data_IF_701252240934
#
_entry.id   IF_701252240934
#
_cell.length_a   1.000
_cell.length_b   1.000
_cell.length_c   1.000
_cell.angle_alpha   90.00
_cell.angle_beta   90.00
_cell.angle_gamma   90.00
#
_symmetry.space_group_name_H-M   'P 1'
#
loop_
_entity.id
_entity.type
_entity.pdbx_description
1 polymer ?
#
# COMPACT_ATOMS: atom_id res chain seq x y z
N UNK A 1 9.25 -39.79 -14.07
CA UNK A 1 9.83 -40.73 -15.00
C UNK A 1 9.19 -40.52 -16.34
N UNK A 2 7.79 -40.24 -16.43
CA UNK A 2 6.61 -39.77 -17.70
C UNK A 2 7.25 -38.20 -17.78
N UNK A 3 7.23 -37.26 -16.65
CA UNK A 3 7.58 -35.45 -17.00
C UNK A 3 8.72 -35.73 -17.61
N UNK A 4 9.63 -36.07 -16.97
CA UNK A 4 11.44 -36.35 -17.72
C UNK A 4 10.96 -36.68 -18.98
N UNK A 5 10.65 -37.88 -19.48
CA UNK A 5 10.47 -38.15 -21.37
C UNK A 5 9.40 -37.34 -21.86
N UNK A 6 8.70 -36.46 -21.34
CA UNK A 6 7.30 -35.31 -22.20
C UNK A 6 8.58 -34.36 -22.13
N UNK A 7 9.48 -33.54 -21.42
CA UNK A 7 10.35 -32.77 -21.43
C UNK A 7 11.47 -33.36 -22.28
N UNK A 8 11.99 -34.53 -22.41
CA UNK A 8 12.85 -34.42 -23.21
C UNK A 8 12.13 -34.75 -25.06
N UNK A 9 10.64 -35.31 -24.97
CA UNK A 9 10.21 -35.08 -26.68
C UNK A 9 9.81 -33.78 -27.09
N UNK A 10 9.54 -32.59 -26.18
CA UNK A 10 9.18 -31.45 -25.98
C UNK A 10 11.10 -30.80 -26.85
N UNK A 11 11.65 -30.87 -26.35
CA UNK A 11 13.07 -30.87 -26.42
C UNK A 11 13.59 -31.28 -27.65
N UNK A 12 13.04 -32.11 -28.44
CA UNK A 12 13.88 -33.14 -29.40
C UNK A 12 14.88 -33.41 -29.13
N UNK A 13 15.34 -33.97 -27.38
CA UNK A 13 16.49 -34.77 -27.22
C UNK A 13 15.64 -36.10 -26.18
N UNK A 14 15.32 -36.79 -26.87
CA UNK A 14 14.71 -38.19 -26.21
C UNK A 14 16.15 -38.96 -25.78
N UNK A 15 16.73 -39.25 -24.62
CA UNK A 15 17.56 -40.13 -24.03
C UNK A 15 17.77 -41.91 -24.54
N UNK A 16 18.22 -42.03 -24.49
CA UNK A 16 18.54 -43.54 -24.77
C UNK A 16 17.79 -44.01 -23.74
N UNK A 17 17.90 -43.87 -22.70
CA UNK A 17 17.28 -44.48 -21.42
C UNK A 17 15.63 -44.57 -21.52
N UNK A 18 15.30 -43.46 -21.95
CA UNK A 18 13.51 -43.07 -22.21
C UNK A 18 13.28 -43.84 -23.75
N UNK A 19 13.99 -44.11 -24.63
CA UNK A 19 14.17 -44.97 -26.05
C UNK A 19 13.88 -46.11 -25.32
N UNK A 20 14.92 -46.80 -24.76
CA UNK A 20 14.98 -48.11 -23.95
C UNK A 20 13.43 -48.47 -23.45
N UNK A 21 12.91 -47.44 -22.50
CA UNK A 21 11.97 -47.82 -21.51
C UNK A 21 10.96 -47.57 -22.70
N UNK A 22 10.40 -47.01 -23.24
CA UNK A 22 9.28 -46.33 -24.48
C UNK A 22 9.24 -47.66 -25.60
N UNK A 23 10.53 -48.80 -25.82
CA UNK A 23 10.53 -50.07 -26.63
C UNK A 23 10.50 -51.31 -25.83
N UNK A 24 10.47 -51.08 -24.52
CA UNK A 24 9.75 -52.27 -23.50
C UNK A 24 8.55 -51.93 -23.24
N UNK A 25 7.90 -50.91 -23.51
CA UNK A 25 6.13 -50.69 -23.27
C UNK A 25 6.00 -50.55 -24.63
N UNK A 26 6.64 -50.94 -25.91
CA UNK A 26 5.68 -51.15 -27.41
C UNK A 26 5.96 -49.93 -28.07
N UNK A 27 6.28 -48.80 -27.54
CA UNK A 27 5.96 -47.60 -27.83
C UNK A 27 7.28 -46.80 -28.33
N UNK A 28 6.56 -45.90 -29.48
CA UNK A 28 7.70 -45.17 -30.38
C UNK A 28 7.74 -43.76 -29.93
N UNK A 29 9.01 -43.23 -29.86
CA UNK A 29 9.08 -41.57 -29.25
C UNK A 29 7.60 -41.02 -30.50
N UNK A 30 7.57 -41.21 -31.88
CA UNK A 30 7.01 -40.41 -32.22
C UNK A 30 5.28 -40.57 -32.33
N UNK A 31 4.82 -42.30 -31.27
CA UNK A 31 3.58 -42.42 -31.29
C UNK A 31 3.37 -41.82 -29.41
N UNK A 32 3.79 -41.80 -28.75
CA UNK A 32 4.10 -40.98 -27.90
C UNK A 32 3.89 -39.19 -27.93
N UNK A 33 4.50 -38.50 -28.61
CA UNK A 33 4.90 -37.36 -29.26
C UNK A 33 3.18 -37.13 -29.88
N UNK A 34 2.55 -37.50 -30.67
CA UNK A 34 1.27 -37.80 -31.14
C UNK A 34 0.04 -37.76 -30.27
N UNK A 35 1.07 -38.27 -28.82
CA UNK A 35 -0.46 -38.76 -27.60
C UNK A 35 0.03 -37.09 -26.69
N UNK A 36 0.99 -36.40 -26.80
CA UNK A 36 0.84 -35.45 -26.12
C UNK A 36 0.35 -34.41 -26.58
N UNK A 37 -0.41 -33.53 -25.45
CA UNK A 37 -1.05 -32.69 -25.76
C UNK A 37 -0.28 -30.96 -26.44
N UNK A 38 -0.61 -30.84 -27.15
CA UNK A 38 0.33 -29.68 -27.70
C UNK A 38 0.31 -28.35 -26.53
N UNK A 39 1.69 -28.15 -26.11
CA UNK A 39 1.91 -27.29 -25.01
C UNK A 39 1.23 -25.84 -25.52
N UNK A 40 0.64 -25.49 -24.12
CA UNK A 40 -0.92 -24.30 -24.29
C UNK A 40 0.92 -22.99 -24.04
N UNK A 41 0.80 -22.80 -25.58
CA UNK A 41 1.67 -21.26 -25.14
C UNK A 41 0.60 -19.56 -25.16
N UNK A 42 0.01 -19.45 -24.41
CA UNK A 42 -1.03 -18.61 -24.44
C UNK A 42 -0.29 -17.29 -25.04
N UNK A 43 -1.13 -16.51 -26.31
CA UNK A 43 -1.13 -15.71 -26.64
C UNK A 43 -1.38 -14.21 -25.80
N UNK A 44 -0.07 -13.29 -25.72
CA UNK A 44 -0.19 -12.85 -25.52
C UNK A 44 -0.47 -11.08 -26.04
N UNK A 45 -1.40 -10.43 -25.36
CA UNK A 45 -1.91 -9.27 -26.03
C UNK A 45 -1.64 -8.32 -24.95
N UNK A 46 -1.02 -7.09 -25.88
CA UNK A 46 -1.34 -5.61 -24.51
C UNK A 46 -2.16 -4.64 -25.13
N UNK A 47 -3.15 -4.53 -23.66
CA UNK A 47 -3.92 -3.56 -23.65
C UNK A 47 -3.34 -1.74 -22.70
N UNK A 48 -3.96 -1.13 -23.08
CA UNK A 48 -3.51 0.46 -22.59
C UNK A 48 -4.91 1.06 -21.88
N UNK A 49 -4.67 0.68 -20.67
CA UNK A 49 -5.72 1.40 -20.15
C UNK A 49 -5.92 3.21 -20.06
N UNK A 50 -7.17 3.32 -20.06
CA UNK A 50 -8.08 5.01 -20.63
C UNK A 50 -8.47 4.77 -19.01
N UNK A 51 -8.20 5.58 -18.26
CA UNK A 51 -8.98 5.85 -17.20
C UNK A 51 -10.25 6.97 -17.04
N UNK A 52 -10.90 7.73 -16.18
CA UNK A 52 -11.44 8.52 -15.76
C UNK A 52 -10.29 9.12 -14.68
N UNK A 53 -11.12 10.34 -14.52
CA UNK A 53 -10.21 11.18 -13.14
C UNK A 53 -10.16 10.74 -11.88
N UNK A 54 -11.41 9.47 -11.50
CA UNK A 54 -11.18 8.62 -10.44
C UNK A 54 -10.06 7.48 -10.57
N UNK A 55 -9.77 7.20 -11.73
CA UNK A 55 -8.57 6.07 -11.87
C UNK A 55 -9.37 4.83 -12.31
N UNK A 56 -10.83 4.96 -12.80
CA UNK A 56 -11.47 3.92 -13.22
C UNK A 56 -11.53 3.54 -14.54
N UNK A 57 -11.27 2.81 -14.86
CA UNK A 57 -10.73 2.28 -16.61
C UNK A 57 -12.12 2.71 -17.62
N UNK A 58 -12.13 3.17 -18.31
CA UNK A 58 -13.30 3.22 -19.58
C UNK A 58 -13.07 2.57 -20.79
N UNK A 59 -12.27 2.41 -21.02
CA UNK A 59 -11.15 2.04 -22.32
C UNK A 59 -10.08 1.26 -22.35
N UNK A 60 -10.18 -0.05 -23.40
CA UNK A 60 -8.62 -0.45 -23.41
C UNK A 60 -8.62 -0.59 -24.95
N UNK A 61 -7.48 0.12 -25.32
CA UNK A 61 -6.83 0.48 -26.34
C UNK A 61 -5.96 -0.47 -26.78
N UNK A 62 -5.97 -1.28 -28.48
CA UNK A 62 -4.58 -2.54 -28.85
C UNK A 62 -3.82 -1.47 -28.86
N UNK A 63 -2.32 -2.12 -29.41
CA UNK A 63 -1.08 -1.68 -29.76
C UNK A 63 -1.11 -0.62 -30.83
N UNK A 64 -2.27 -0.97 -31.73
CA UNK A 64 -2.63 -0.27 -32.67
C UNK A 64 -3.47 0.45 -32.91
N UNK A 65 -3.94 1.42 -31.65
CA UNK A 65 -4.73 2.13 -31.37
C UNK A 65 -5.91 1.87 -31.68
N UNK A 66 -6.60 0.60 -31.98
CA UNK A 66 -8.06 0.39 -31.68
C UNK A 66 -8.63 -0.09 -30.41
N UNK A 67 -9.89 0.56 -30.10
CA UNK A 67 -10.75 0.90 -28.64
C UNK A 67 -11.25 -1.08 -29.17
N UNK A 68 -10.80 -2.07 -27.89
CA UNK A 68 -11.07 -3.11 -27.90
C UNK A 68 -12.22 -3.40 -27.15
N UNK A 69 -12.21 -2.97 -26.00
CA UNK A 69 -13.22 -2.85 -24.96
C UNK A 69 -13.39 -1.29 -24.80
N UNK A 70 -14.80 -1.49 -23.87
CA UNK A 70 -15.14 0.23 -23.52
C UNK A 70 -16.52 -0.06 -22.56
N UNK A 71 -16.42 0.95 -21.41
CA UNK A 71 -17.68 0.76 -20.26
C UNK A 71 -17.48 2.19 -20.23
N UNK A 72 -19.18 2.41 -19.76
CA UNK A 72 -19.65 3.60 -19.18
C UNK A 72 -20.12 3.10 -17.48
N UNK A 73 -19.76 4.01 -16.44
CA UNK A 73 -20.34 3.92 -14.83
C UNK A 73 -20.99 4.92 -14.32
N UNK A 74 -21.83 4.86 -13.45
CA UNK A 74 -22.16 5.80 -12.55
C UNK A 74 -21.18 6.10 -11.63
N UNK A 75 -21.73 7.56 -10.66
CA UNK A 75 -20.66 7.90 -9.80
C UNK A 75 -20.10 6.52 -8.75
N UNK A 76 -20.74 5.95 -8.05
CA UNK A 76 -20.77 4.41 -7.63
C UNK A 76 -19.91 3.43 -8.08
N UNK A 77 -19.61 3.47 -9.62
CA UNK A 77 -18.97 2.42 -10.05
C UNK A 77 -19.82 1.58 -10.49
N UNK A 78 -21.30 1.41 -10.75
CA UNK A 78 -22.04 0.62 -11.33
C UNK A 78 -21.92 0.46 -12.68
N UNK A 79 -21.76 -0.49 -13.37
CA UNK A 79 -21.31 -0.40 -15.02
C UNK A 79 -23.24 0.02 -15.13
N UNK A 80 -23.08 1.15 -16.55
CA UNK A 80 -24.53 1.06 -16.67
C UNK A 80 -24.40 0.31 -18.63
N UNK A 81 -22.90 0.69 -19.20
CA UNK A 81 -23.13 -0.19 -20.56
C UNK A 81 -21.72 -0.72 -20.75
N UNK A 82 -21.76 -1.76 -21.55
CA UNK A 82 -20.19 -2.13 -22.02
C UNK A 82 -20.12 -3.06 -23.60
N UNK A 83 -19.20 -2.16 -23.81
CA UNK A 83 -19.02 -2.90 -25.32
C UNK A 83 -18.20 -3.46 -25.29
N UNK A 84 -17.40 -4.72 -25.34
CA UNK A 84 -16.98 -5.82 -25.41
C UNK A 84 -16.77 -7.02 -26.72
N UNK A 85 -16.49 -6.42 -27.51
CA UNK A 85 -16.67 -7.33 -28.71
C UNK A 85 -15.58 -8.91 -28.98
N UNK A 86 -14.73 -8.47 -28.19
CA UNK A 86 -13.06 -9.21 -28.19
C UNK A 86 -13.79 -9.94 -26.88
N UNK A 87 -14.40 -10.19 -26.48
CA UNK A 87 -15.29 -10.93 -24.54
C UNK A 87 -13.49 -10.99 -24.05
N UNK A 88 -12.86 -9.79 -23.77
CA UNK A 88 -11.79 -9.53 -22.69
C UNK A 88 -12.25 -9.60 -21.39
N UNK A 89 -11.65 -10.11 -20.56
CA UNK A 89 -11.68 -10.27 -19.29
C UNK A 89 -11.24 -8.63 -18.26
N UNK A 90 -12.23 -8.08 -18.25
CA UNK A 90 -11.90 -6.77 -17.60
C UNK A 90 -12.15 -6.94 -16.08
N UNK A 91 -11.50 -6.97 -15.18
CA UNK A 91 -11.87 -7.13 -13.87
C UNK A 91 -11.95 -5.87 -12.77
N UNK A 92 -10.56 -4.86 -13.38
CA UNK A 92 -10.47 -3.45 -12.13
C UNK A 92 -11.86 -2.44 -12.52
N UNK A 93 -12.11 -2.10 -11.26
CA UNK A 93 -12.96 -1.26 -11.17
C UNK A 93 -11.98 0.10 -10.26
N UNK A 94 -12.71 0.98 -9.41
CA UNK A 94 -11.96 1.99 -8.75
C UNK A 94 -10.94 1.52 -8.15
N UNK A 95 -10.15 2.32 -7.48
CA UNK A 95 -8.45 2.57 -7.10
C UNK A 95 -8.74 0.76 -6.05
N UNK A 96 -7.70 0.37 -6.37
CA UNK A 96 -7.61 -1.10 -5.06
C UNK A 96 -8.98 -2.38 -5.33
N UNK A 97 -9.69 -1.99 -6.19
CA UNK A 97 -10.82 -3.08 -6.65
C UNK A 97 -10.99 -3.69 -7.60
N UNK A 98 -11.32 -4.90 -7.49
CA UNK A 98 -11.18 -5.76 -8.44
C UNK A 98 -13.13 -6.27 -8.54
N UNK A 99 -13.85 -6.65 -9.86
CA UNK A 99 -15.30 -7.22 -9.81
C UNK A 99 -15.00 -8.19 -9.41
N UNK A 100 -15.70 -9.26 -8.82
CA UNK A 100 -16.08 -10.46 -8.67
C UNK A 100 -17.51 -10.51 -8.78
N UNK A 101 -17.44 -11.93 -10.21
CA UNK A 101 -18.94 -12.47 -10.65
C UNK A 101 -19.79 -13.28 -9.78
N UNK A 102 -18.76 -14.14 -9.27
CA UNK A 102 -19.77 -14.92 -8.36
C UNK A 102 -21.10 -13.95 -7.30
N UNK A 103 -19.73 -12.61 -7.00
CA UNK A 103 -21.07 -11.69 -5.44
C UNK A 103 -21.65 -11.30 -6.29
N UNK A 104 -21.07 -10.28 -7.31
CA UNK A 104 -21.95 -9.29 -7.76
C UNK A 104 -20.77 -8.27 -7.65
N UNK A 105 -19.97 -8.07 -6.69
CA UNK A 105 -19.46 -6.85 -5.03
C UNK A 105 -18.33 -6.91 -5.78
N UNK A 106 -17.40 -5.49 -5.34
CA UNK A 106 -15.79 -4.95 -5.87
C UNK A 106 -15.27 -5.42 -4.74
N UNK A 107 -14.26 -6.39 -4.77
CA UNK A 107 -13.04 -6.95 -3.81
C UNK A 107 -12.16 -5.68 -3.91
N UNK A 108 -12.11 -5.01 -2.25
CA UNK A 108 -11.30 -4.38 -1.82
C UNK A 108 -10.18 -4.96 -0.63
N UNK A 109 -9.42 -5.79 -1.10
CA UNK A 109 -8.72 -6.38 -0.51
C UNK A 109 -9.05 -6.87 1.03
N UNK A 110 -9.65 -5.30 2.11
CA UNK A 110 -9.87 -6.20 3.31
C UNK A 110 -11.41 -6.31 3.58
N UNK A 111 -12.31 -5.58 2.50
CA UNK A 111 -13.59 -5.48 2.42
C UNK A 111 -13.95 -5.70 1.26
N UNK A 112 -15.45 -6.12 0.87
CA UNK A 112 -16.74 -5.98 -0.50
C UNK A 112 -17.27 -4.88 -0.49
N UNK A 113 -17.05 -3.90 -1.81
CA UNK A 113 -17.73 -3.01 -1.67
C UNK A 113 -19.04 -3.27 -2.57
N UNK A 114 -20.55 -2.86 -2.43
CA UNK A 114 -21.54 -2.60 -3.19
C UNK A 114 -21.74 -1.10 -3.60
N UNK A 115 -21.28 -1.22 -5.20
CA UNK A 115 -21.80 -0.23 -5.87
C UNK A 115 -23.07 0.38 -5.97
N UNK A 116 -24.14 -0.58 -5.86
CA UNK A 116 -25.59 -0.29 -6.29
C UNK A 116 -26.28 0.60 -4.61
N UNK A 117 -25.23 0.50 -3.70
CA UNK A 117 -25.48 0.79 -2.60
C UNK A 117 -24.24 2.45 -1.84
N UNK A 118 -23.08 1.96 -2.81
CA UNK A 118 -22.09 3.02 -2.73
C UNK A 118 -21.36 2.86 -1.28
N UNK A 119 -21.60 1.94 -0.99
CA UNK A 119 -21.01 1.28 0.73
C UNK A 119 -20.26 -0.16 0.55
N UNK A 120 -19.13 -0.63 1.60
CA UNK A 120 -18.86 -1.36 1.96
C UNK A 120 -20.00 -2.65 2.83
N UNK A 121 -19.85 -3.84 2.38
CA UNK A 121 -20.76 -4.52 2.74
C UNK A 121 -20.46 -5.90 4.34
N UNK A 122 -19.26 -5.32 4.97
CA UNK A 122 -19.00 -5.55 5.95
C UNK A 122 -18.43 -4.50 6.79
N UNK A 123 -18.47 -4.72 7.99
CA UNK A 123 -18.33 -3.73 8.96
C UNK A 123 -16.61 -3.79 8.91
N UNK A 124 -16.46 -2.17 8.88
CA UNK A 124 -15.23 -2.04 8.99
C UNK A 124 -14.04 -2.39 10.17
N UNK A 125 -12.88 -3.15 9.72
CA UNK A 125 -12.47 -3.63 11.37
C UNK A 125 -11.79 -2.66 12.07
N UNK A 126 -11.58 -1.53 11.66
CA UNK A 126 -11.45 -0.40 12.93
C UNK A 126 -12.62 -0.03 13.91
N UNK A 127 -14.00 -0.63 13.25
CA UNK A 127 -15.30 -0.46 14.43
C UNK A 127 -15.58 0.84 14.70
N UNK A 128 -16.19 1.56 15.75
CA UNK A 128 -15.94 2.92 16.10
C UNK A 128 -14.88 4.14 16.14
N UNK A 129 -13.84 3.12 15.27
CA UNK A 129 -12.79 4.55 15.12
C UNK A 129 -12.54 4.80 13.92
N UNK A 130 -13.40 3.84 12.73
CA UNK A 130 -13.53 4.33 11.58
C UNK A 130 -14.91 5.19 11.07
N UNK A 131 -15.47 6.04 11.40
CA UNK A 131 -16.59 6.51 11.83
C UNK A 131 -17.89 5.89 12.53
N UNK A 132 -19.08 6.58 12.52
CA UNK A 132 -20.41 5.83 13.00
C UNK A 132 -20.73 4.70 12.20
N UNK A 133 -20.34 5.20 10.72
CA UNK A 133 -21.03 4.30 9.59
C UNK A 133 -19.75 3.01 9.03
N UNK A 134 -20.07 2.50 9.92
CA UNK A 134 -18.65 0.91 9.77
C UNK A 134 -19.02 0.62 8.36
N UNK A 135 -19.66 0.79 7.36
CA UNK A 135 -20.43 0.33 6.47
C UNK A 135 -19.31 1.32 5.04
N UNK A 136 -18.97 2.69 5.40
CA UNK A 136 -19.14 3.56 4.28
C UNK A 136 -17.67 3.49 3.60
N UNK A 137 -18.15 4.13 1.91
CA UNK A 137 -16.93 3.99 1.14
C UNK A 137 -16.69 5.70 0.97
N UNK A 138 -15.29 6.45 0.58
CA UNK A 138 -15.28 7.76 0.69
C UNK A 138 -16.48 8.76 0.03
N UNK A 139 -16.46 9.26 0.76
CA UNK A 139 -18.24 10.25 0.29
C UNK A 139 -17.19 11.02 -0.86
N UNK A 140 -15.94 11.56 -1.24
CA UNK A 140 -15.58 12.04 -2.20
C UNK A 140 -14.57 11.23 -3.06
N UNK A 141 -15.25 10.81 -4.32
CA UNK A 141 -13.69 9.77 -4.69
C UNK A 141 -13.10 10.67 -5.66
N UNK A 142 -13.10 11.37 -6.08
CA UNK A 142 -12.78 12.74 -6.97
C UNK A 142 -11.17 12.88 -5.85
N UNK A 143 -11.66 13.20 -4.98
CA UNK A 143 -9.99 13.92 -3.60
C UNK A 143 -9.43 12.94 -2.85
N UNK A 144 -10.54 11.86 -2.32
CA UNK A 144 -9.97 11.33 -1.63
C UNK A 144 -10.56 9.43 -2.56
N UNK A 145 -9.10 9.10 -2.46
CA UNK A 145 -9.54 7.61 -2.65
C UNK A 145 -9.05 6.85 -1.62
N UNK A 146 -9.45 5.31 -1.21
CA UNK A 146 -9.13 4.25 -0.51
C UNK A 146 -8.39 3.23 -0.91
N UNK A 147 -7.23 3.12 -1.58
CA UNK A 147 -6.45 2.16 -2.42
C UNK A 147 -6.60 0.98 -1.76
N UNK A 148 -6.41 1.86 0.20
CA UNK A 148 -5.89 0.17 0.88
C UNK A 148 -6.56 0.09 2.26
N UNK A 149 -7.79 0.75 2.68
CA UNK A 149 -8.51 0.43 3.59
C UNK A 149 -8.16 1.40 4.89
N UNK A 150 -6.98 2.75 4.87
CA UNK A 150 -6.49 3.12 5.48
C UNK A 150 -6.07 4.56 6.12
N UNK A 151 -5.13 5.14 7.13
CA UNK A 151 -5.34 6.61 6.78
C UNK A 151 -4.21 7.29 6.57
N UNK A 152 -3.91 8.01 6.35
CA UNK A 152 -2.87 9.24 5.82
C UNK A 152 -2.13 9.93 6.55
N UNK A 153 -0.23 9.84 7.43
CA UNK A 153 0.27 11.01 7.86
C UNK A 153 0.85 11.32 7.07
N UNK A 154 1.49 12.87 7.64
CA UNK A 154 2.37 13.79 7.12
C UNK A 154 2.79 14.59 8.33
N UNK A 155 4.51 14.58 7.97
CA UNK A 155 5.03 15.46 9.02
C UNK A 155 6.16 16.44 8.35
N UNK A 156 5.89 17.73 8.42
CA UNK A 156 6.56 19.02 8.08
C UNK A 156 7.76 18.90 9.07
N UNK A 157 8.86 19.15 8.76
CA UNK A 157 10.28 19.23 9.76
C UNK A 157 10.04 21.02 10.13
N UNK A 158 9.92 21.57 9.21
CA UNK A 158 10.17 23.05 9.33
C UNK A 158 9.33 23.49 10.01
N UNK A 159 7.46 23.23 9.97
CA UNK A 159 6.12 23.58 10.74
C UNK A 159 6.24 22.80 11.60
N UNK A 160 7.37 21.86 12.22
CA UNK A 160 7.23 21.01 13.65
C UNK A 160 6.01 20.33 14.05
N UNK A 161 4.94 19.56 13.03
CA UNK A 161 3.63 19.49 12.56
C UNK A 161 3.60 18.28 12.10
N UNK A 162 3.15 16.86 12.94
CA UNK A 162 2.50 16.68 12.15
C UNK A 162 1.03 15.98 12.09
N UNK A 163 -0.11 16.13 11.08
CA UNK A 163 -0.50 15.82 10.82
C UNK A 163 -1.74 14.11 10.37
N UNK A 164 -2.08 13.83 10.67
CA UNK A 164 -2.56 12.38 10.30
C UNK A 164 -4.24 12.94 10.21
N UNK A 165 -4.53 12.66 8.76
CA UNK A 165 -5.87 13.11 8.33
C UNK A 165 -6.59 11.79 8.59
N UNK A 166 -7.65 10.87 9.42
CA UNK A 166 -8.74 9.80 9.67
C UNK A 166 -9.31 9.75 8.12
N UNK A 167 -9.66 8.80 8.13
CA UNK A 167 -10.32 8.48 6.51
C UNK A 167 -11.63 8.77 6.68
N UNK A 168 -12.23 9.66 7.59
CA UNK A 168 -13.81 9.82 7.91
C UNK A 168 -14.17 11.07 8.58
N UNK A 169 -15.11 12.02 8.09
CA UNK A 169 -15.50 13.38 8.34
C UNK A 169 -16.42 13.16 9.86
N UNK A 170 -16.18 13.79 10.49
CA UNK A 170 -17.20 14.15 11.62
C UNK A 170 -18.42 14.67 11.57
N UNK A 171 -19.44 14.48 12.28
CA UNK A 171 -20.62 15.24 12.21
C UNK A 171 -21.34 16.51 11.80
N UNK A 172 -20.35 17.20 11.61
CA UNK A 172 -20.34 18.48 10.65
C UNK A 172 -19.52 18.65 8.77
N UNK A 173 -19.49 17.22 8.78
CA UNK A 173 -18.53 16.85 7.43
C UNK A 173 -17.50 17.44 7.33
N UNK A 174 -16.45 17.34 8.22
CA UNK A 174 -15.35 17.62 8.75
C UNK A 174 -14.15 16.54 9.04
N UNK A 175 -13.30 16.25 7.82
CA UNK A 175 -12.07 14.98 8.67
C UNK A 175 -11.82 14.77 9.68
N UNK A 176 -11.22 13.80 10.91
CA UNK A 176 -10.87 13.75 11.77
C UNK A 176 -9.34 14.20 11.96
N UNK A 177 -8.77 15.25 11.64
CA UNK A 177 -7.18 15.37 11.78
C UNK A 177 -6.16 15.65 13.11
N UNK A 178 -6.21 14.26 13.35
CA UNK A 178 -5.04 14.26 14.36
C UNK A 178 -3.89 15.24 14.04
N UNK A 179 -4.01 16.45 14.21
CA UNK A 179 -2.86 17.57 13.80
C UNK A 179 -2.14 17.69 15.77
N UNK A 180 -0.81 16.98 15.80
CA UNK A 180 0.04 17.29 16.66
C UNK A 180 1.25 17.93 16.54
N UNK A 181 1.72 18.50 17.66
CA UNK A 181 3.14 19.46 17.50
C UNK A 181 4.07 18.07 17.35
N UNK A 182 5.00 18.20 17.22
CA UNK A 182 6.29 17.04 17.14
C UNK A 182 7.53 17.78 16.92
N UNK A 183 8.78 17.46 17.62
CA UNK A 183 9.71 17.78 17.29
C UNK A 183 11.13 16.55 16.56
N UNK A 184 11.91 16.66 16.05
CA UNK A 184 12.81 16.00 15.25
C UNK A 184 14.55 16.64 15.25
N UNK A 185 15.44 15.85 15.81
CA UNK A 185 16.68 16.14 15.50
C UNK A 185 17.00 17.27 16.89
N UNK A 186 18.12 17.94 17.26
CA UNK A 186 18.92 18.34 18.36
C UNK A 186 19.60 20.14 17.93
N UNK A 187 19.40 21.03 19.10
CA UNK A 187 20.17 22.54 19.32
C UNK A 187 21.35 22.56 20.15
N UNK A 188 21.70 21.28 20.84
CA UNK A 188 22.83 21.31 21.25
C UNK A 188 24.27 21.90 20.34
N UNK A 189 25.15 22.20 21.78
CA UNK A 189 26.32 22.46 21.43
C UNK A 189 26.31 23.53 20.08
N UNK A 190 25.55 24.47 20.38
CA UNK A 190 25.45 25.86 19.61
C UNK A 190 24.79 25.42 17.97
N UNK A 191 24.62 24.13 18.03
CA UNK A 191 24.25 24.12 16.50
C UNK A 191 22.22 24.05 16.68
N UNK A 192 22.17 24.73 15.17
CA UNK A 192 20.10 24.96 15.30
C UNK A 192 19.58 23.82 14.30
N UNK A 193 19.51 22.70 14.94
CA UNK A 193 19.95 21.22 13.82
C UNK A 193 18.32 20.69 14.03
N UNK A 194 17.42 21.31 15.31
CA UNK A 194 15.92 20.62 15.60
C UNK A 194 15.03 21.58 14.18
N UNK A 195 14.43 20.79 14.43
CA UNK A 195 13.51 20.56 12.71
C UNK A 195 13.97 21.61 11.46
N UNK A 196 15.29 21.40 11.22
CA UNK A 196 16.48 22.20 10.47
C UNK A 196 16.48 20.94 9.41
N UNK A 197 15.91 20.90 8.38
CA UNK A 197 16.14 19.80 7.17
C UNK A 197 17.57 20.39 6.84
N UNK A 198 18.21 21.15 6.73
CA UNK A 198 19.58 21.61 6.25
C UNK A 198 20.41 20.48 7.39
N UNK A 199 19.89 19.70 8.34
CA UNK A 199 20.92 19.58 9.09
C UNK A 199 20.68 17.88 9.24
N UNK A 200 20.02 17.26 7.96
CA UNK A 200 19.44 16.16 7.97
C UNK A 200 20.77 15.05 7.96
N UNK A 201 21.30 15.32 7.49
CA UNK A 201 23.11 14.35 6.91
C UNK A 201 23.42 14.53 8.15
N UNK A 202 23.14 15.20 9.31
CA UNK A 202 24.19 15.01 10.24
C UNK A 202 24.01 13.91 11.59
N UNK A 203 24.74 12.94 11.46
CA UNK A 203 24.74 12.05 12.19
C UNK A 203 24.42 12.60 14.17
N UNK A 204 23.38 11.56 14.83
CA UNK A 204 22.90 11.95 15.98
C UNK A 204 22.25 12.96 16.72
N UNK A 205 22.11 14.38 15.29
CA UNK A 205 22.15 15.49 15.33
C UNK A 205 20.70 16.33 14.72
N UNK A 206 20.51 15.74 13.19
CA UNK A 206 19.88 15.93 11.91
C UNK A 206 18.41 15.54 12.69
N UNK A 207 17.20 15.81 11.98
CA UNK A 207 16.13 15.68 11.97
C UNK A 207 16.03 13.93 11.36
N UNK A 208 14.83 13.63 11.16
CA UNK A 208 14.54 12.21 10.60
C UNK A 208 14.69 12.63 9.12
N UNK A 209 15.21 11.65 8.34
CA UNK A 209 15.46 12.32 6.66
C UNK A 209 13.79 11.99 5.75
N UNK A 210 13.91 13.14 5.27
CA UNK A 210 12.51 13.25 4.26
C UNK A 210 12.60 12.03 3.35
N UNK A 211 11.29 11.76 3.26
CA UNK A 211 10.75 9.96 2.40
C UNK A 211 9.39 9.86 3.38
N UNK A 212 9.10 8.20 2.59
CA UNK A 212 8.34 7.33 3.50
C UNK A 212 8.61 6.90 4.05
N UNK A 213 7.89 6.58 5.35
CA UNK A 213 8.53 5.48 6.45
C UNK A 213 6.90 4.62 6.49
N UNK A 214 7.25 3.53 6.94
CA UNK A 214 6.02 2.55 7.71
C UNK A 214 6.07 2.35 9.39
N UNK A 215 5.45 2.54 9.81
CA UNK A 215 5.59 1.72 11.09
C UNK A 215 5.68 0.34 11.53
N UNK A 216 6.66 0.48 12.23
CA UNK A 216 6.60 -1.26 12.77
C UNK A 216 5.87 -1.42 14.21
N UNK A 217 4.17 -1.33 14.24
CA UNK A 217 3.69 -1.95 14.95
C UNK A 217 3.80 -2.95 15.80
N UNK A 218 4.60 -4.15 14.92
CA UNK A 218 4.63 -5.26 15.53
C UNK A 218 5.89 -5.78 16.14
N UNK A 219 6.80 -4.38 16.22
CA UNK A 219 8.32 -4.73 16.26
C UNK A 219 8.52 -4.68 17.76
N UNK A 220 9.65 -5.42 18.27
CA UNK A 220 9.97 -5.27 19.49
C UNK A 220 10.02 -4.17 20.38
N UNK A 221 9.61 -3.89 21.35
CA UNK A 221 9.19 -2.50 21.95
C UNK A 221 8.04 -1.46 21.52
N UNK A 222 7.26 -2.05 20.69
CA UNK A 222 6.17 -1.28 19.97
C UNK A 222 5.08 -0.75 21.05
N UNK A 223 4.85 -0.27 22.05
CA UNK A 223 3.66 -0.22 22.97
C UNK A 223 2.65 1.56 22.43
N UNK A 224 1.52 1.26 23.43
CA UNK A 224 0.90 2.51 23.34
C UNK A 224 1.10 2.63 24.69
N UNK A 225 1.90 2.05 25.53
CA UNK A 225 2.37 2.50 26.90
C UNK A 225 3.90 2.83 26.83
N UNK A 226 3.98 3.69 28.19
CA UNK A 226 5.47 4.51 27.81
C UNK A 226 6.69 3.71 28.56
N UNK A 227 7.83 4.31 27.05
CA UNK A 227 7.76 5.45 26.81
C UNK A 227 7.43 5.13 25.28
N UNK A 228 5.84 4.73 24.73
CA UNK A 228 5.56 4.61 23.87
C UNK A 228 5.70 5.14 21.82
N UNK A 229 6.85 3.90 22.01
CA UNK A 229 7.92 4.21 20.69
C UNK A 229 6.88 3.14 19.80
N UNK A 230 7.11 3.96 18.61
CA UNK A 230 7.23 2.84 17.36
C UNK A 230 8.00 3.35 16.51
N UNK A 231 8.62 2.20 16.25
CA UNK A 231 9.49 2.22 15.08
C UNK A 231 9.27 2.83 13.79
N UNK A 232 10.08 3.73 13.18
CA UNK A 232 9.60 3.63 11.57
C UNK A 232 10.76 2.90 11.07
N UNK A 233 10.09 2.35 9.48
CA UNK A 233 11.11 1.32 8.70
C UNK A 233 10.91 2.28 7.32
N UNK A 234 12.42 3.05 7.07
CA UNK A 234 12.39 3.99 5.40
C UNK A 234 11.61 2.67 4.47
N UNK A 235 11.19 3.16 3.50
CA UNK A 235 10.98 2.63 2.24
C UNK A 235 11.76 2.72 1.20
N UNK A 236 12.08 1.85 0.46
CA UNK A 236 13.11 1.53 -0.13
C UNK A 236 13.95 2.75 -1.36
N UNK A 237 12.89 3.74 -1.21
CA UNK A 237 13.49 5.30 -2.19
C UNK A 237 13.86 6.01 -0.90
N UNK A 238 13.94 5.83 0.46
CA UNK A 238 14.03 6.75 1.50
C UNK A 238 15.61 7.11 1.67
N UNK A 239 16.35 7.85 1.76
CA UNK A 239 18.15 8.30 1.67
C UNK A 239 17.87 8.32 3.53
N UNK A 240 18.77 7.36 3.93
CA UNK A 240 18.91 7.88 5.59
C UNK A 240 19.82 7.89 5.91
N UNK A 241 20.82 8.38 4.83
CA UNK A 241 22.16 8.81 5.27
C UNK A 241 23.10 8.09 6.46
N UNK A 242 22.76 7.01 5.68
CA UNK A 242 23.96 5.78 6.73
C UNK A 242 22.73 5.96 8.59
N UNK A 243 21.95 6.56 8.88
CA UNK A 243 21.18 6.36 10.07
C UNK A 243 20.44 5.42 10.24
N UNK A 244 19.73 4.89 11.16
CA UNK A 244 18.92 3.95 11.46
C UNK A 244 18.46 4.32 12.91
N UNK A 245 17.21 3.43 13.37
CA UNK A 245 17.23 3.41 14.98
C UNK A 245 15.92 4.51 15.24
N UNK A 246 15.10 5.09 14.14
CA UNK A 246 13.90 6.22 14.05
C UNK A 246 12.58 5.63 15.07
N UNK A 247 12.49 6.25 15.26
CA UNK A 247 11.14 6.12 16.72
C UNK A 247 10.10 6.94 16.24
N UNK A 248 8.71 7.41 16.68
CA UNK A 248 7.68 8.07 17.51
C UNK A 248 7.68 7.94 18.71
N UNK A 249 7.81 9.12 19.28
CA UNK A 249 8.26 8.39 20.76
C UNK A 249 8.00 9.89 21.70
N UNK A 250 7.81 9.92 22.74
CA UNK A 250 7.27 10.87 23.95
C UNK A 250 8.05 11.10 24.48
N UNK A 251 8.44 12.37 24.80
CA UNK A 251 9.64 13.73 25.84
C UNK A 251 9.45 14.03 26.57
N UNK A 252 10.10 14.58 27.68
CA UNK A 252 9.51 15.16 28.80
C UNK A 252 9.95 17.03 28.60
N UNK A 253 10.74 16.51 27.56
CA UNK A 253 11.32 17.95 27.15
C UNK A 253 11.29 18.02 25.46
N UNK A 254 10.15 17.82 24.40
CA UNK A 254 10.27 17.38 23.43
C UNK A 254 10.48 18.64 22.63
N UNK A 255 10.01 19.80 22.76
CA UNK A 255 9.92 21.04 22.00
C UNK A 255 11.14 22.18 23.25
N UNK A 256 11.55 22.10 24.03
CA UNK A 256 12.79 22.99 24.79
C UNK A 256 14.08 22.57 24.15
N UNK A 257 15.08 23.52 24.46
CA UNK A 257 16.34 23.33 23.78
C UNK A 257 16.62 21.87 24.26
N UNK A 258 17.67 21.23 23.34
CA UNK A 258 18.07 20.10 23.83
C UNK A 258 19.50 20.19 24.46
N UNK A 259 19.18 20.51 25.46
CA UNK A 259 20.90 21.06 26.12
C UNK A 259 21.82 19.79 26.87
N UNK A 260 21.70 18.67 25.99
CA UNK A 260 22.43 17.86 26.89
C UNK A 260 21.89 16.25 26.06
N UNK A 261 23.11 15.46 26.46
CA UNK A 261 22.99 13.68 25.99
C UNK A 261 21.73 13.38 27.19
N UNK A 262 21.16 12.98 26.46
CA UNK A 262 19.47 12.16 27.38
C UNK A 262 18.68 12.79 26.80
N UNK A 263 18.38 13.77 26.32
CA UNK A 263 17.10 14.51 25.95
C UNK A 263 16.43 14.03 24.64
N UNK A 264 15.14 14.03 24.07
CA UNK A 264 14.67 13.13 23.16
C UNK A 264 15.65 13.72 21.61
N UNK A 265 16.07 13.20 20.86
CA UNK A 265 16.06 12.12 20.09
C UNK A 265 17.79 12.53 19.13
N UNK A 266 18.24 11.59 18.61
CA UNK A 266 18.97 11.65 17.41
C UNK A 266 18.57 11.59 15.95
N UNK A 267 17.44 12.44 15.90
CA UNK A 267 16.31 12.32 15.12
C UNK A 267 15.30 11.37 15.08
N UNK A 268 14.88 11.18 15.71
CA UNK A 268 13.05 10.89 16.12
C UNK A 268 12.36 11.75 15.89
N UNK A 269 11.17 11.07 16.04
CA UNK A 269 10.19 12.29 15.79
C UNK A 269 9.68 12.28 17.57
N UNK A 270 10.17 13.34 17.97
CA UNK A 270 9.14 13.32 19.46
C UNK A 270 7.90 14.26 19.89
N UNK A 271 7.23 14.06 20.94
CA UNK A 271 6.30 15.10 21.10
C UNK A 271 5.57 15.26 22.61
N UNK A 272 4.90 15.79 23.05
CA UNK A 272 4.36 15.30 24.18
C UNK A 272 3.78 14.09 24.72
N UNK A 273 3.87 13.56 25.57
CA UNK A 273 3.08 12.22 26.03
C UNK A 273 1.32 11.77 25.89
N UNK A 274 0.48 13.14 25.66
CA UNK A 274 -0.70 12.85 25.32
C UNK A 274 -0.66 12.78 24.07
N UNK A 275 0.10 13.65 22.72
CA UNK A 275 0.07 13.84 21.79
C UNK A 275 0.47 12.45 21.51
N UNK A 276 1.88 12.01 21.72
CA UNK A 276 2.16 10.72 21.16
C UNK A 276 1.44 9.21 21.80
N UNK A 277 0.91 9.69 22.51
CA UNK A 277 -0.49 8.90 22.77
C UNK A 277 -1.43 8.99 21.66
N UNK A 278 -2.21 9.57 21.52
CA UNK A 278 -2.90 9.86 20.81
C UNK A 278 -2.67 9.01 19.09
N UNK A 279 -1.00 9.81 18.96
CA UNK A 279 -0.99 9.32 17.61
C UNK A 279 -0.81 7.73 17.39
N UNK A 280 -0.35 7.20 18.45
CA UNK A 280 -0.05 5.68 18.76
C UNK A 280 -1.62 5.15 18.64
N UNK A 281 -2.14 5.65 19.27
CA UNK A 281 -3.87 5.31 19.39
C UNK A 281 -4.34 4.98 18.18
N UNK A 282 -4.09 5.75 17.37
CA UNK A 282 -4.54 5.56 15.69
C UNK A 282 -3.73 5.01 14.99
N UNK A 283 -2.39 4.70 14.84
CA UNK A 283 -1.58 4.44 14.80
C UNK A 283 -1.60 2.17 14.51
N UNK A 284 -2.07 2.37 16.11
CA UNK A 284 -2.08 0.70 16.30
C UNK A 284 -3.66 0.53 15.86
N UNK A 285 -4.62 1.25 15.51
CA UNK A 285 -5.66 1.05 14.96
C UNK A 285 -5.44 0.31 12.95
N UNK A 286 -4.45 1.57 13.02
CA UNK A 286 -4.27 1.30 11.34
C UNK A 286 -2.77 0.83 11.03
N UNK A 287 -2.12 -0.12 10.91
CA UNK A 287 -0.96 -0.97 11.46
C UNK A 287 0.07 -0.28 10.37
N UNK A 288 -0.96 -0.52 9.08
CA UNK A 288 -0.02 -0.31 7.46
C UNK A 288 -0.43 1.26 6.80
N UNK A 289 -0.84 1.76 7.73
CA UNK A 289 -0.61 3.56 7.62
C UNK A 289 1.48 3.74 6.84
N UNK A 290 0.78 4.78 6.74
CA UNK A 290 2.24 5.27 5.97
C UNK A 290 2.40 7.13 6.52
N UNK A 291 3.46 7.04 6.63
CA UNK A 291 4.21 8.93 7.18
C UNK A 291 5.03 9.23 6.23
N UNK A 292 4.64 10.21 5.16
CA UNK A 292 5.40 11.32 4.38
C UNK A 292 5.78 12.12 5.18
N UNK A 293 7.24 12.19 5.37
CA UNK A 293 8.14 13.13 5.78
C UNK A 293 8.80 14.25 5.24
N UNK A 294 8.27 15.41 4.98
CA UNK A 294 9.11 16.80 3.59
C UNK A 294 9.49 17.73 5.11
N UNK A 295 9.73 18.72 3.98
CA UNK A 295 10.17 19.79 5.01
C UNK A 295 9.01 21.09 4.76
#
# INVERSE_FOLDING_TARGET
MLDRLESEILADRVSEESRRWLASCGLTVEQMQNQMDPVYTPARKIHLYHCDHRGLPLVLISTEGATEWCAEYDEWGNLLNEENPHQLQQLIRLPGQQYDEESGLYYNRHRYYDPLQGRYITQDPIGLKGGWNFYQYPLNPITDIDPLGLATCLYSITLSMLSCVSDTQNDDNSYDVLTIPVASGNNGNNMQCKNNPGCTHLQNRGPIPQGVWSWNVNGPGATNRKPNGIRLVPSANTETYNRDGFLTQSCLNAFGPSLGPRFCSEGCITGSSNDMQKLNELIFSEPDSTLTVTD
#
